data_IF_087181872224
#
_entry.id   IF_087181872224
#
_cell.length_a   1.000
_cell.length_b   1.000
_cell.length_c   1.000
_cell.angle_alpha   90.00
_cell.angle_beta   90.00
_cell.angle_gamma   90.00
#
_symmetry.space_group_name_H-M   'P 1'
#
loop_
_entity.id
_entity.type
_entity.pdbx_description
1 polymer ?
#
# COMPACT_ATOMS: atom_id res chain seq x y z
N UNK A 1 4.66 -2.01 7.94
CA UNK A 1 4.17 -0.42 8.14
C UNK A 1 3.18 -0.91 9.62
N UNK A 2 2.68 0.06 10.15
CA UNK A 2 1.88 -0.04 11.94
C UNK A 2 0.39 0.73 11.52
N UNK A 3 -0.29 0.24 12.02
CA UNK A 3 -1.64 0.99 12.04
C UNK A 3 -1.83 0.52 13.12
N UNK A 4 -2.86 1.75 13.73
CA UNK A 4 -3.66 1.60 14.61
C UNK A 4 -5.42 1.83 15.13
N UNK A 5 -5.64 0.54 15.59
CA UNK A 5 -7.45 0.55 15.79
C UNK A 5 -7.55 1.52 16.86
N UNK A 6 -8.63 2.66 16.89
CA UNK A 6 -8.77 2.79 18.13
C UNK A 6 -10.73 2.56 17.48
N UNK A 7 -11.37 1.72 18.56
CA UNK A 7 -12.64 1.20 18.32
C UNK A 7 -13.15 0.43 19.79
N UNK A 8 -14.25 0.99 20.23
CA UNK A 8 -14.42 0.01 21.76
C UNK A 8 -15.50 -1.07 21.43
N UNK A 9 -15.48 -1.47 20.43
CA UNK A 9 -16.40 -3.05 19.75
C UNK A 9 -15.34 -3.94 19.62
N UNK A 10 -14.99 -4.78 20.15
CA UNK A 10 -14.16 -5.89 20.75
C UNK A 10 -14.07 -6.79 19.61
N UNK A 11 -15.39 -7.58 19.24
CA UNK A 11 -15.15 -7.83 17.82
C UNK A 11 -14.80 -7.06 16.57
N UNK A 12 -15.31 -6.04 16.42
CA UNK A 12 -15.07 -5.65 15.12
C UNK A 12 -13.13 -5.05 15.25
N UNK A 13 -12.93 -4.74 16.56
CA UNK A 13 -11.08 -4.31 16.40
C UNK A 13 -10.90 -6.06 16.25
N UNK A 14 -11.33 -7.11 16.31
CA UNK A 14 -10.40 -8.51 16.51
C UNK A 14 -10.65 -8.80 14.82
N UNK A 15 -12.01 -8.64 14.35
CA UNK A 15 -12.35 -8.50 12.35
C UNK A 15 -10.96 -7.99 11.86
N UNK A 16 -11.07 -6.44 12.10
CA UNK A 16 -9.79 -5.76 11.96
C UNK A 16 -8.57 -5.69 11.96
N UNK A 17 -7.85 -6.47 13.00
CA UNK A 17 -6.95 -6.90 13.29
C UNK A 17 -6.20 -7.77 12.37
N UNK A 18 -6.83 -9.18 12.36
CA UNK A 18 -7.14 -10.26 11.60
C UNK A 18 -6.64 -10.29 10.18
N UNK A 19 -7.65 -8.86 9.73
CA UNK A 19 -6.91 -8.83 8.22
C UNK A 19 -6.22 -7.62 7.81
N UNK A 20 -5.74 -7.20 8.77
CA UNK A 20 -4.41 -6.23 8.46
C UNK A 20 -3.42 -6.57 8.82
N UNK A 21 -3.38 -7.94 9.72
CA UNK A 21 -2.06 -8.51 10.05
C UNK A 21 -1.86 -9.50 8.64
N UNK A 22 -3.04 -10.20 8.32
CA UNK A 22 -2.81 -11.02 6.85
C UNK A 22 -2.33 -10.23 5.93
N UNK A 23 -2.85 -8.53 5.76
CA UNK A 23 -2.01 -8.03 4.71
C UNK A 23 -1.02 -8.04 4.96
N UNK A 24 0.05 -8.27 6.18
CA UNK A 24 1.26 -7.61 6.91
C UNK A 24 1.51 -6.83 7.04
N UNK A 25 0.69 -6.02 7.52
CA UNK A 25 0.37 -4.98 9.05
C UNK A 25 0.63 -5.12 10.34
N UNK A 26 1.38 -4.37 10.79
CA UNK A 26 1.86 -4.38 12.53
C UNK A 26 0.54 -3.76 13.19
N UNK A 27 -0.43 -4.33 13.58
CA UNK A 27 -1.48 -3.56 14.44
C UNK A 27 -1.53 -3.74 16.11
N UNK A 28 -1.72 -2.09 16.46
CA UNK A 28 -1.97 -1.88 18.14
C UNK A 28 -3.14 -1.54 17.67
N UNK A 29 -3.61 -1.84 18.94
CA UNK A 29 -5.45 -1.49 19.40
C UNK A 29 -5.24 -0.84 20.76
N UNK A 30 -6.33 0.29 20.92
CA UNK A 30 -7.14 0.88 21.77
C UNK A 30 -8.33 0.95 21.84
N UNK A 31 -9.36 0.64 23.04
CA UNK A 31 -10.68 0.90 23.33
C UNK A 31 -11.30 2.33 23.51
N UNK A 32 -10.46 2.75 24.01
CA UNK A 32 -10.56 4.26 24.36
C UNK A 32 -9.28 5.12 23.75
N UNK A 33 -10.44 6.42 23.46
CA UNK A 33 -9.30 7.67 22.98
C UNK A 33 -8.15 8.22 23.67
N UNK A 34 -8.13 8.22 25.19
CA UNK A 34 -6.92 8.42 26.03
C UNK A 34 -6.04 7.74 25.89
N UNK A 35 -6.26 6.24 25.93
CA UNK A 35 -5.41 5.15 25.33
C UNK A 35 -4.55 4.91 24.48
N UNK A 36 -5.43 5.61 23.11
CA UNK A 36 -4.51 5.63 22.24
C UNK A 36 -3.99 7.10 21.87
N UNK A 37 -4.46 7.78 22.68
CA UNK A 37 -3.20 8.93 22.77
C UNK A 37 -2.15 8.84 23.66
N UNK A 38 -1.85 7.82 24.60
CA UNK A 38 -0.76 7.46 24.85
C UNK A 38 0.03 6.45 23.50
N UNK A 39 -1.26 5.62 22.95
CA UNK A 39 0.12 5.12 22.62
C UNK A 39 0.50 6.15 21.14
N UNK A 40 0.51 6.66 20.54
CA UNK A 40 0.35 7.88 19.96
C UNK A 40 1.66 8.90 20.32
N UNK A 41 2.11 8.84 21.67
CA UNK A 41 3.34 9.54 21.80
C UNK A 41 4.17 8.65 22.42
N UNK A 42 4.53 7.11 22.76
CA UNK A 42 5.08 6.55 22.64
C UNK A 42 5.77 6.40 21.24
N UNK A 43 4.50 5.82 19.92
CA UNK A 43 5.41 5.60 18.87
C UNK A 43 4.40 5.83 17.79
N UNK A 44 4.38 6.73 17.08
CA UNK A 44 3.66 7.16 15.74
C UNK A 44 3.09 6.05 14.52
N UNK A 45 1.99 5.66 13.91
CA UNK A 45 1.72 4.58 13.47
C UNK A 45 1.79 5.23 12.07
N UNK A 46 1.92 5.05 11.03
CA UNK A 46 1.36 5.12 9.63
C UNK A 46 0.29 5.17 9.15
N UNK A 47 -0.87 4.82 9.95
CA UNK A 47 -2.56 5.04 9.84
C UNK A 47 -2.80 4.84 11.00
N UNK A 48 -4.17 5.54 11.13
CA UNK A 48 -5.04 5.53 12.30
C UNK A 48 -6.84 5.09 11.42
N UNK A 49 -6.78 3.95 11.98
CA UNK A 49 -8.55 3.57 11.98
C UNK A 49 -9.16 4.16 12.97
N UNK A 50 -9.56 5.34 13.44
CA UNK A 50 -10.48 5.76 14.62
C UNK A 50 -12.14 5.88 13.78
N UNK A 51 -12.85 4.92 15.23
CA UNK A 51 -14.26 5.16 15.46
C UNK A 51 -14.54 6.36 16.04
N UNK A 52 -15.71 7.08 15.55
CA UNK A 52 -16.15 8.27 15.78
C UNK A 52 -16.89 8.53 17.17
N UNK A 53 -17.70 7.50 17.92
CA UNK A 53 -17.63 7.57 19.00
C UNK A 53 -16.76 6.79 20.18
N UNK A 54 -16.44 7.03 20.73
CA UNK A 54 -15.20 6.35 21.92
C UNK A 54 -15.57 6.85 23.37
N UNK A 55 -15.46 5.45 24.04
CA UNK A 55 -15.46 6.24 25.60
C UNK A 55 -14.01 7.32 25.54
N UNK A 56 -14.55 8.23 26.58
CA UNK A 56 -13.72 8.96 27.27
C UNK A 56 -13.36 10.07 26.29
N UNK A 57 -12.41 10.36 25.57
CA UNK A 57 -12.16 11.20 24.44
C UNK A 57 -12.84 10.68 23.36
N UNK A 58 -13.61 11.47 22.84
CA UNK A 58 -14.20 11.34 21.22
C UNK A 58 -13.28 11.04 20.10
N UNK A 59 -13.54 10.55 19.04
CA UNK A 59 -12.49 10.30 18.11
C UNK A 59 -12.23 11.58 17.04
N UNK A 60 -13.32 12.26 17.45
CA UNK A 60 -13.31 13.48 16.57
C UNK A 60 -12.13 14.66 17.32
N UNK A 61 -12.39 14.23 18.56
CA UNK A 61 -10.79 15.36 19.58
C UNK A 61 -9.90 14.73 19.56
N UNK A 62 -9.94 13.37 19.71
CA UNK A 62 -8.39 12.67 19.10
C UNK A 62 -7.83 12.68 17.68
N UNK A 63 -8.68 12.95 16.44
CA UNK A 63 -8.14 13.57 15.00
C UNK A 63 -7.84 14.80 15.46
N UNK A 64 -8.74 15.84 15.56
CA UNK A 64 -7.56 17.44 16.22
C UNK A 64 -6.82 17.06 17.03
N UNK A 65 -6.31 16.42 17.61
CA UNK A 65 -5.12 16.43 18.67
C UNK A 65 -4.06 15.95 17.58
N UNK A 66 -4.47 14.71 17.03
CA UNK A 66 -3.49 14.69 15.62
C UNK A 66 -3.20 15.71 14.78
N UNK A 67 -4.15 16.03 14.38
CA UNK A 67 -3.74 17.69 13.37
C UNK A 67 -2.84 18.64 13.92
N UNK A 68 -3.54 18.99 15.54
CA UNK A 68 -2.50 19.90 16.48
C UNK A 68 -1.08 19.67 16.50
N UNK A 69 -0.31 18.32 16.25
CA UNK A 69 0.81 18.04 16.46
C UNK A 69 1.63 18.20 14.94
N UNK A 70 2.90 18.34 15.40
CA UNK A 70 3.73 18.50 14.21
C UNK A 70 4.09 17.04 13.70
N UNK A 71 4.66 16.41 14.45
CA UNK A 71 4.55 15.00 14.14
C UNK A 71 3.71 14.10 13.82
N UNK A 72 2.37 14.37 13.61
CA UNK A 72 1.39 13.56 13.40
C UNK A 72 0.38 14.08 11.97
N UNK A 73 0.55 15.66 12.26
CA UNK A 73 0.12 16.38 11.51
C UNK A 73 -0.59 15.60 9.86
N UNK A 74 0.24 14.82 9.36
CA UNK A 74 -0.02 14.41 7.97
C UNK A 74 -0.42 12.80 8.09
N UNK A 75 -0.02 12.66 9.13
CA UNK A 75 -0.63 10.94 9.80
C UNK A 75 -2.05 11.08 8.85
N UNK A 76 -1.95 9.61 8.08
CA UNK A 76 -3.68 9.22 7.57
C UNK A 76 -4.81 8.44 8.55
N UNK A 77 -5.89 9.15 8.46
CA UNK A 77 -6.62 9.22 9.72
C UNK A 77 -7.55 8.66 8.66
N UNK A 78 -8.43 7.55 8.59
CA UNK A 78 -9.72 6.81 8.26
C UNK A 78 -10.86 7.10 9.57
N UNK A 79 -12.15 7.40 9.52
CA UNK A 79 -12.77 7.70 10.66
C UNK A 79 -13.70 6.62 10.21
N UNK A 80 -14.26 6.16 11.27
CA UNK A 80 -15.16 4.75 10.91
C UNK A 80 -16.70 5.77 11.98
N UNK A 81 -17.36 5.64 11.00
CA UNK A 81 -18.65 6.65 11.20
C UNK A 81 -19.92 5.56 11.19
N UNK A 82 -21.07 5.97 12.36
CA UNK A 82 -22.26 5.06 12.06
C UNK A 82 -23.23 5.99 10.87
N UNK A 83 -24.10 4.74 10.79
CA UNK A 83 -25.00 5.44 9.56
C UNK A 83 -26.29 6.31 9.92
N UNK A 84 -26.10 7.30 9.29
CA UNK A 84 -26.84 8.51 10.24
C UNK A 84 -26.43 9.71 10.80
N UNK A 85 -25.20 10.15 10.49
CA UNK A 85 -24.41 11.04 11.07
C UNK A 85 -24.04 11.71 9.86
N UNK A 86 -24.58 11.58 9.09
CA UNK A 86 -24.62 12.31 7.31
C UNK A 86 -24.46 14.27 7.37
N UNK A 87 -25.40 14.52 8.51
CA UNK A 87 -25.28 15.58 8.86
C UNK A 87 -23.91 16.30 9.93
N UNK A 88 -23.34 15.27 10.42
CA UNK A 88 -21.99 15.78 11.06
C UNK A 88 -20.41 15.52 9.55
N UNK A 89 -21.25 15.02 8.82
CA UNK A 89 -20.36 15.09 7.84
C UNK A 89 -19.64 16.46 6.66
N UNK A 90 -20.79 17.10 7.19
CA UNK A 90 -20.55 18.72 7.02
C UNK A 90 -19.01 19.32 7.74
N UNK A 91 -20.14 18.79 9.15
CA UNK A 91 -19.14 19.50 9.71
C UNK A 91 -17.45 18.82 10.32
N UNK A 92 -17.70 17.14 10.00
CA UNK A 92 -16.62 16.29 9.67
C UNK A 92 -15.60 16.77 8.70
N UNK A 93 -15.92 17.20 7.64
CA UNK A 93 -14.73 17.94 6.72
C UNK A 93 -14.12 19.39 7.54
N UNK A 94 -14.42 19.72 8.45
CA UNK A 94 -13.42 20.19 9.80
C UNK A 94 -12.53 19.79 10.58
N UNK A 95 -12.84 18.18 10.48
CA UNK A 95 -12.08 17.36 11.70
C UNK A 95 -10.42 17.14 11.42
N UNK A 96 -10.18 17.53 10.14
CA UNK A 96 -9.10 17.18 9.25
C UNK A 96 -8.88 15.88 9.14
N UNK A 97 -9.90 14.68 9.26
CA UNK A 97 -9.78 13.01 8.61
C UNK A 97 -9.20 13.00 7.09
N UNK A 98 -8.67 11.64 6.66
CA UNK A 98 -8.04 11.86 5.19
C UNK A 98 -9.80 10.98 4.44
N UNK A 99 -9.74 10.42 5.01
CA UNK A 99 -11.29 9.08 4.94
C UNK A 99 -12.04 9.05 5.86
N UNK A 100 -13.28 8.77 5.13
CA UNK A 100 -14.67 8.00 5.81
C UNK A 100 -15.52 6.85 5.53
N UNK A 101 -15.08 6.47 6.81
CA UNK A 101 -16.28 4.92 6.20
C UNK A 101 -17.22 4.40 6.98
N UNK A 102 -18.46 4.63 6.27
CA UNK A 102 -19.97 3.87 6.98
C UNK A 102 -19.80 2.82 7.57
N UNK A 103 -20.08 2.40 8.76
CA UNK A 103 -20.73 1.11 9.27
C UNK A 103 -22.02 1.18 8.95
N UNK A 104 -22.26 -0.64 8.45
CA UNK A 104 -21.42 -1.54 8.06
C UNK A 104 -20.52 -1.67 6.53
N UNK A 105 -19.48 -1.72 6.82
CA UNK A 105 -18.63 -1.75 5.89
C UNK A 105 -18.38 -2.87 5.87
N UNK A 106 -17.95 -3.34 4.18
CA UNK A 106 -16.99 -4.65 3.60
C UNK A 106 -15.73 -4.52 3.77
N UNK A 107 -14.81 -5.42 4.77
CA UNK A 107 -13.50 -5.90 4.89
C UNK A 107 -12.55 -5.41 4.29
N UNK A 108 -12.51 -6.03 2.59
CA UNK A 108 -12.60 -5.72 1.04
C UNK A 108 -12.61 -3.71 0.88
N UNK A 109 -13.03 -3.28 1.17
CA UNK A 109 -13.56 -2.13 0.64
C UNK A 109 -12.60 -1.45 2.34
N UNK A 110 -12.60 -1.40 3.39
CA UNK A 110 -11.48 -0.87 4.26
C UNK A 110 -10.10 -0.99 3.58
N UNK A 111 -9.71 -2.14 3.37
CA UNK A 111 -8.29 -2.40 2.60
C UNK A 111 -7.74 -1.65 2.18
N UNK A 112 -8.57 -1.68 0.95
CA UNK A 112 -8.49 -1.26 -0.29
C UNK A 112 -7.92 0.41 0.05
N UNK A 113 -9.00 1.16 0.83
CA UNK A 113 -8.94 2.67 1.37
C UNK A 113 -7.48 2.83 2.20
N UNK A 114 -7.37 2.12 2.70
CA UNK A 114 -6.37 1.70 4.21
C UNK A 114 -5.09 1.98 2.97
N UNK A 115 -4.92 1.45 1.75
CA UNK A 115 -3.59 1.15 0.60
C UNK A 115 -3.53 2.14 0.04
N UNK A 116 -4.65 2.61 -0.50
CA UNK A 116 -4.40 4.28 -1.09
C UNK A 116 -4.11 5.06 -0.33
N UNK A 117 -4.63 5.02 1.19
CA UNK A 117 -4.11 6.64 1.92
C UNK A 117 -2.54 6.50 2.66
N UNK A 118 -2.05 4.80 2.54
CA UNK A 118 -0.69 4.91 3.04
C UNK A 118 0.09 5.24 1.56
N UNK A 119 -0.47 4.47 0.57
CA UNK A 119 0.39 5.43 -0.40
C UNK A 119 0.87 6.71 -0.59
N UNK A 120 -0.04 7.15 -0.72
CA UNK A 120 -0.78 8.87 -0.91
C UNK A 120 0.37 9.52 0.59
N UNK A 121 0.14 9.02 1.69
CA UNK A 121 1.25 9.46 2.99
C UNK A 121 2.87 9.55 2.79
N UNK A 122 3.12 8.29 2.28
CA UNK A 122 4.49 8.46 2.03
C UNK A 122 5.06 9.54 1.21
N UNK A 123 6.13 10.38 1.98
CA UNK A 123 7.19 11.11 1.14
C UNK A 123 7.35 11.06 -0.23
N UNK A 124 6.52 11.49 -1.64
CA UNK A 124 6.57 11.33 -3.26
C UNK A 124 7.73 11.14 -3.11
N UNK A 125 8.82 11.50 -3.05
CA UNK A 125 10.49 10.83 -3.29
C UNK A 125 10.98 9.43 -3.09
N UNK A 126 10.41 8.33 -2.31
CA UNK A 126 10.80 7.46 -1.95
C UNK A 126 9.99 6.31 -2.45
N UNK A 127 8.24 6.95 -2.66
CA UNK A 127 7.43 5.30 -2.90
C UNK A 127 7.26 5.49 -4.14
N UNK A 128 7.56 6.59 -5.07
CA UNK A 128 7.51 7.29 -6.57
C UNK A 128 8.29 6.52 -7.37
N UNK A 129 9.95 6.22 -7.04
CA UNK A 129 10.87 5.63 -7.37
C UNK A 129 10.84 4.46 -7.29
N UNK A 130 11.25 3.22 -7.60
CA UNK A 130 11.73 2.38 -7.44
C UNK A 130 12.81 1.82 -7.67
N UNK A 131 14.15 1.57 -7.23
CA UNK A 131 15.37 1.41 -8.02
C UNK A 131 16.11 -0.18 -7.50
N UNK A 132 16.60 -0.74 -8.15
CA UNK A 132 17.58 -1.84 -8.08
C UNK A 132 17.78 -2.40 -8.97
N UNK A 133 19.73 -2.42 -8.45
CA UNK A 133 20.55 -2.47 -9.26
C UNK A 133 20.89 -1.29 -10.30
N UNK A 134 21.36 -1.16 -11.30
CA UNK A 134 20.81 -0.16 -12.36
C UNK A 134 19.89 -0.04 -13.10
N UNK A 135 18.67 -0.35 -12.70
CA UNK A 135 17.43 0.06 -13.17
C UNK A 135 16.76 1.37 -11.97
N UNK A 136 15.97 1.94 -12.54
CA UNK A 136 15.22 3.22 -12.30
C UNK A 136 14.23 3.20 -12.46
N UNK A 137 12.72 3.36 -12.01
CA UNK A 137 11.72 3.21 -12.72
C UNK A 137 10.64 4.18 -11.75
N UNK A 138 10.32 5.64 -12.53
CA UNK A 138 9.41 6.56 -11.39
C UNK A 138 8.04 5.95 -12.28
N UNK A 139 7.03 6.19 -10.81
CA UNK A 139 5.77 5.56 -11.15
C UNK A 139 5.17 6.40 -11.27
N UNK A 140 5.42 8.14 -11.08
CA UNK A 140 4.37 9.30 -11.42
C UNK A 140 4.59 9.76 -12.89
N UNK A 141 6.11 9.48 -13.38
CA UNK A 141 6.37 10.02 -14.37
C UNK A 141 6.01 8.97 -15.40
N UNK A 142 5.91 7.47 -14.92
CA UNK A 142 5.72 6.62 -16.16
C UNK A 142 7.26 6.31 -16.92
N UNK A 143 8.08 6.39 -15.85
CA UNK A 143 9.56 6.61 -16.83
C UNK A 143 10.58 5.41 -16.03
N UNK A 144 11.21 4.45 -17.01
CA UNK A 144 11.84 3.81 -16.63
C UNK A 144 13.63 3.87 -17.09
N UNK A 145 14.71 3.79 -16.54
CA UNK A 145 16.03 4.07 -16.81
C UNK A 145 16.70 2.71 -16.29
N UNK A 146 17.72 2.52 -17.11
CA UNK A 146 18.50 1.53 -17.20
C UNK A 146 20.06 1.87 -17.30
N UNK A 147 20.80 1.90 -16.29
CA UNK A 147 22.38 2.89 -16.38
C UNK A 147 22.22 4.35 -16.84
N UNK A 148 21.27 4.70 -16.21
CA UNK A 148 21.05 5.80 -16.73
C UNK A 148 20.23 6.42 -18.04
N UNK A 149 20.17 5.21 -18.95
CA UNK A 149 19.34 5.55 -20.06
C UNK A 149 18.06 5.46 -19.97
N UNK A 150 17.09 6.32 -20.76
CA UNK A 150 15.94 6.13 -20.86
C UNK A 150 15.35 4.33 -21.40
N UNK A 151 14.21 3.63 -21.02
CA UNK A 151 13.66 2.48 -21.56
C UNK A 151 12.40 3.02 -22.36
N UNK A 152 12.20 2.16 -23.37
CA UNK A 152 10.61 2.39 -23.47
C UNK A 152 9.80 1.22 -23.32
N UNK A 153 9.03 1.55 -22.44
CA UNK A 153 8.20 0.21 -21.99
C UNK A 153 6.54 0.39 -22.51
N UNK A 154 6.24 -0.65 -22.96
CA UNK A 154 4.63 -0.61 -22.87
C UNK A 154 3.85 0.21 -21.43
N UNK A 155 2.68 -0.03 -21.96
CA UNK A 155 1.85 -0.04 -20.37
C UNK A 155 1.62 -1.58 -19.57
N UNK A 156 1.67 -2.60 -20.39
CA UNK A 156 1.74 -3.53 -19.17
C UNK A 156 2.89 -4.06 -18.54
N UNK A 157 4.02 -3.86 -19.92
CA UNK A 157 5.72 -4.12 -19.30
C UNK A 157 6.35 -3.19 -17.94
N UNK A 158 5.69 -1.90 -17.97
CA UNK A 158 6.04 -1.45 -17.17
C UNK A 158 4.90 -1.59 -15.99
N UNK A 159 3.64 -1.76 -15.86
CA UNK A 159 3.13 -2.08 -14.29
C UNK A 159 4.03 -4.00 -13.89
N UNK A 160 4.13 -4.60 -14.89
CA UNK A 160 4.88 -5.62 -14.88
C UNK A 160 6.50 -5.53 -13.83
N UNK A 161 6.97 -4.70 -14.63
CA UNK A 161 7.92 -4.35 -14.12
C UNK A 161 7.58 -3.51 -12.16
N UNK A 162 6.82 -2.81 -12.60
CA UNK A 162 6.54 -1.99 -11.03
C UNK A 162 6.22 -3.43 -10.45
N UNK A 163 5.19 -4.40 -10.77
CA UNK A 163 4.65 -5.43 -9.43
C UNK A 163 5.83 -6.06 -9.21
N UNK A 164 6.94 -6.76 -9.96
CA UNK A 164 8.09 -7.53 -9.21
C UNK A 164 9.08 -6.29 -8.37
N UNK A 165 9.41 -5.38 -9.33
CA UNK A 165 10.57 -4.42 -8.00
C UNK A 165 9.95 -4.01 -6.88
N UNK A 166 8.03 -3.62 -6.86
CA UNK A 166 7.77 -3.82 -5.23
C UNK A 166 7.99 -4.81 -4.27
N UNK A 167 8.58 -6.41 -4.93
CA UNK A 167 8.61 -6.96 -3.89
C UNK A 167 10.09 -8.05 -4.33
N UNK A 168 10.99 -7.53 -4.56
CA UNK A 168 12.22 -8.03 -4.96
C UNK A 168 12.64 -9.70 -4.35
N UNK A 169 12.91 -10.22 -4.85
CA UNK A 169 13.59 -12.23 -4.61
C UNK A 169 12.24 -12.85 -4.64
N UNK A 170 11.26 -12.08 -4.03
CA UNK A 170 9.68 -12.99 -4.05
C UNK A 170 9.37 -13.97 -5.37
N UNK A 171 9.40 -15.20 -5.42
CA UNK A 171 8.86 -15.73 -6.82
C UNK A 171 7.18 -15.49 -6.80
N UNK A 172 6.71 -15.35 -8.12
CA UNK A 172 5.39 -14.90 -8.24
C UNK A 172 4.85 -15.49 -9.31
N UNK A 173 3.89 -16.73 -9.09
CA UNK A 173 3.16 -18.08 -9.96
C UNK A 173 2.82 -16.40 -11.22
N UNK A 174 2.59 -17.58 -12.29
CA UNK A 174 2.00 -17.06 -13.89
C UNK A 174 0.43 -16.25 -13.36
N UNK A 175 -0.37 -16.58 -12.28
CA UNK A 175 -1.35 -16.61 -12.06
C UNK A 175 -1.56 -15.23 -11.02
N UNK A 176 -0.51 -15.32 -10.05
CA UNK A 176 -0.40 -13.98 -9.08
C UNK A 176 -0.27 -12.66 -9.99
N UNK A 177 0.79 -13.49 -11.30
CA UNK A 177 0.95 -12.15 -11.98
C UNK A 177 0.09 -11.54 -13.04
N UNK A 178 -0.51 -12.38 -13.32
CA UNK A 178 -2.07 -12.00 -13.87
C UNK A 178 -2.91 -10.81 -13.23
N UNK A 179 -2.86 -11.61 -11.94
CA UNK A 179 -3.94 -11.18 -10.91
C UNK A 179 -3.40 -9.79 -10.49
N UNK A 180 -1.90 -9.72 -10.32
CA UNK A 180 -1.49 -7.97 -10.10
C UNK A 180 -1.48 -7.30 -10.75
N UNK A 181 -1.42 -7.73 -12.26
CA UNK A 181 -0.78 -6.98 -13.31
C UNK A 181 -2.47 -6.47 -14.11
N UNK A 182 -3.21 -7.57 -14.77
CA UNK A 182 -4.19 -7.41 -15.06
C UNK A 182 -5.59 -6.90 -14.53
N UNK A 183 -5.74 -7.78 -12.84
CA UNK A 183 -6.50 -7.66 -12.33
C UNK A 183 -7.45 -9.41 -12.66
N UNK A 184 -8.70 -9.27 -11.10
CA UNK A 184 -9.20 -10.55 -11.44
C UNK A 184 -10.37 -10.47 -12.43
N UNK A 185 -11.01 -9.68 -12.98
CA UNK A 185 -11.78 -9.47 -13.88
C UNK A 185 -11.18 -9.90 -15.53
N UNK A 186 -10.37 -10.27 -15.67
CA UNK A 186 -9.93 -10.91 -17.29
C UNK A 186 -9.66 -11.91 -17.41
N UNK A 187 -10.32 -12.76 -18.42
CA UNK A 187 -10.23 -14.02 -18.81
C UNK A 187 -8.92 -13.76 -19.78
N UNK A 188 -7.54 -14.04 -19.44
CA UNK A 188 -6.76 -13.94 -20.24
C UNK A 188 -5.94 -15.55 -19.92
N UNK A 189 -5.32 -16.32 -20.77
CA UNK A 189 -4.36 -17.06 -20.55
C UNK A 189 -2.99 -16.77 -20.35
N UNK A 190 -2.51 -17.71 -18.62
CA UNK A 190 -1.08 -17.98 -18.06
C UNK A 190 0.09 -17.36 -19.10
N UNK A 191 -0.20 -17.90 -20.34
CA UNK A 191 0.68 -17.93 -21.37
C UNK A 191 0.77 -16.38 -21.44
N UNK A 192 0.21 -15.38 -21.40
CA UNK A 192 0.19 -13.95 -21.44
C UNK A 192 1.13 -13.48 -20.98
N UNK A 193 1.38 -14.05 -19.66
CA UNK A 193 2.46 -13.64 -19.00
C UNK A 193 3.79 -13.58 -19.14
N UNK A 194 3.84 -15.06 -19.83
CA UNK A 194 5.29 -15.33 -20.40
C UNK A 194 5.84 -14.51 -21.60
N UNK A 195 4.66 -13.99 -22.56
CA UNK A 195 4.99 -12.91 -23.58
C UNK A 195 5.51 -11.96 -22.91
N UNK A 196 4.62 -11.30 -22.58
CA UNK A 196 4.77 -9.87 -21.67
C UNK A 196 6.48 -9.68 -20.71
N UNK A 197 6.80 -10.89 -19.95
CA UNK A 197 7.88 -11.28 -19.29
C UNK A 197 9.16 -11.19 -20.63
N UNK A 198 8.92 -11.84 -22.00
CA UNK A 198 9.43 -12.10 -23.07
C UNK A 198 9.82 -10.48 -23.66
N UNK A 199 9.00 -10.04 -23.78
CA UNK A 199 8.87 -8.13 -24.40
C UNK A 199 9.49 -7.26 -23.59
N UNK A 200 9.35 -7.60 -21.84
CA UNK A 200 10.08 -6.74 -20.81
C UNK A 200 11.36 -7.00 -20.63
N UNK A 201 11.92 -7.96 -20.47
CA UNK A 201 13.10 -8.61 -20.61
C UNK A 201 13.70 -8.16 -21.88
N UNK A 202 13.33 -8.07 -23.41
CA UNK A 202 14.08 -7.77 -24.73
C UNK A 202 14.37 -6.13 -23.94
N UNK A 203 13.22 -5.47 -23.69
CA UNK A 203 13.32 -4.06 -23.51
C UNK A 203 14.20 -3.43 -22.24
N UNK A 204 14.53 -3.86 -21.26
CA UNK A 204 15.68 -4.54 -19.98
C UNK A 204 16.79 -4.59 -20.68
N UNK A 205 16.86 -5.50 -21.23
CA UNK A 205 18.61 -6.21 -21.87
C UNK A 205 19.01 -5.68 -22.60
N UNK A 206 19.86 -4.71 -22.64
CA UNK A 206 20.81 -5.08 -24.07
C UNK A 206 22.30 -5.71 -24.19
N UNK A 207 23.44 -5.72 -24.91
CA UNK A 207 24.25 -6.03 -25.15
C UNK A 207 25.06 -6.48 -23.79
N UNK A 208 25.31 -7.44 -23.28
CA UNK A 208 26.54 -7.60 -21.80
C UNK A 208 25.60 -6.71 -20.32
N UNK A 209 24.24 -7.01 -20.83
CA UNK A 209 23.79 -6.82 -19.58
C UNK A 209 22.89 -7.37 -18.61
N UNK A 210 23.03 -8.02 -17.19
CA UNK A 210 22.33 -9.02 -17.17
C UNK A 210 20.51 -9.05 -16.61
N UNK A 211 19.78 -10.32 -16.91
CA UNK A 211 18.69 -10.14 -16.69
C UNK A 211 18.55 -10.12 -14.94
N UNK A 212 17.65 -8.91 -14.74
CA UNK A 212 17.18 -8.73 -13.78
C UNK A 212 15.93 -9.65 -13.12
N UNK A 213 15.28 -10.23 -14.37
CA UNK A 213 14.29 -11.16 -14.09
C UNK A 213 14.88 -12.58 -13.92
N UNK A 214 14.37 -13.32 -13.40
CA UNK A 214 14.79 -14.56 -13.35
C UNK A 214 13.60 -15.43 -13.19
N UNK A 215 13.65 -16.47 -14.41
CA UNK A 215 13.24 -17.90 -14.11
C UNK A 215 13.21 -18.74 -12.98
N UNK A 216 12.17 -19.24 -12.32
CA UNK A 216 11.89 -20.37 -11.41
C UNK A 216 10.78 -21.24 -12.26
N UNK A 217 11.61 -22.25 -12.63
CA UNK A 217 11.36 -23.43 -13.45
C UNK A 217 9.91 -24.05 -12.63
N UNK A 218 8.95 -24.05 -13.15
CA UNK A 218 7.56 -24.83 -12.71
C UNK A 218 6.72 -23.87 -11.56
N UNK A 219 7.49 -22.53 -11.18
CA UNK A 219 7.20 -22.06 -10.09
C UNK A 219 6.79 -20.38 -10.67
N UNK A 220 7.28 -19.87 -11.57
CA UNK A 220 7.14 -18.50 -12.28
C UNK A 220 8.17 -17.68 -12.21
N UNK A 221 8.14 -16.61 -11.66
CA UNK A 221 8.98 -15.43 -11.85
C UNK A 221 9.47 -14.38 -10.64
N UNK A 222 10.81 -14.23 -10.66
CA UNK A 222 10.96 -12.89 -9.59
C UNK A 222 11.73 -12.28 -9.94
N UNK A 223 12.33 -10.50 -9.59
CA UNK A 223 13.17 -9.82 -9.65
C UNK A 223 14.08 -10.00 -8.71
N UNK A 224 15.24 -10.21 -9.76
CA UNK A 224 16.64 -10.85 -8.89
C UNK A 224 17.29 -8.74 -8.24
N UNK A 225 17.16 -8.54 -7.47
CA UNK A 225 18.03 -7.18 -6.99
C UNK A 225 19.93 -7.28 -7.31
N UNK A 226 20.36 -8.45 -6.70
CA UNK A 226 21.46 -8.97 -7.00
C UNK A 226 22.09 -8.63 -8.55
N UNK A 227 21.50 -8.61 -9.15
CA UNK A 227 22.18 -8.76 -10.53
C UNK A 227 22.88 -7.99 -11.33
N UNK A 228 23.15 -6.84 -10.34
CA UNK A 228 24.19 -5.90 -10.61
C UNK A 228 25.66 -5.39 -10.16
N UNK A 229 25.12 -7.01 -9.33
CA UNK A 229 26.48 -7.20 -8.27
C UNK A 229 27.53 -8.23 -9.34
N UNK A 230 27.57 -8.47 -10.35
CA UNK A 230 28.47 -9.34 -10.55
C UNK A 230 30.07 -8.17 -11.01
N UNK A 231 31.01 -8.59 -10.89
CA UNK A 231 31.97 -7.34 -11.58
C UNK A 231 32.29 -7.87 -13.01
#
# INVERSE_FOLDING_TARGET
>A
MRVLIVEDEEALTTLLRYNLEAEGFSVDAAARGDDAELLLAERTPDLVLLDWMLPGLSGIELCRRIRARRETERMPVIMLTARGEEGDRVRGLGTGADDYIVKPFSVPELLARVRALLRRAKPAHVADRLAAGDIELDRTGHRVRRGGAELHLGPTEFRLLEFLMLSPGRVFSREQLLDGVWGHDVYIDERTVDVHVGRLRKALNGPRQTDPIRTVRGSGYAFDETFSLEP
#
